data_IF_430794917545
#
_entry.id   IF_430794917545
#
_cell.length_a   1.000
_cell.length_b   1.000
_cell.length_c   1.000
_cell.angle_alpha   90.00
_cell.angle_beta   90.00
_cell.angle_gamma   90.00
#
_symmetry.space_group_name_H-M   'P 1'
#
loop_
_entity.id
_entity.type
_entity.pdbx_description
1 polymer ?
#
# COMPACT_ATOMS: atom_id res chain seq x y z
N UNK A 1 -2.60 -7.87 10.34
CA UNK A 1 -0.94 -7.59 9.37
C UNK A 1 -0.82 -5.69 9.79
N UNK A 2 0.07 -5.68 10.18
CA UNK A 2 0.71 -3.99 10.45
C UNK A 2 0.14 -3.08 9.12
N UNK A 3 0.75 -3.93 7.86
CA UNK A 3 -0.21 -3.13 6.64
C UNK A 3 -1.39 -2.25 7.07
N UNK A 4 -2.56 -3.25 7.52
CA UNK A 4 -3.90 -2.90 7.93
C UNK A 4 -3.95 -1.81 8.78
N UNK A 5 -3.44 -1.16 9.79
CA UNK A 5 -3.09 -0.54 10.83
C UNK A 5 -3.08 1.27 10.44
N UNK A 6 -2.16 0.55 8.89
CA UNK A 6 -2.32 2.36 8.08
C UNK A 6 -2.84 2.21 6.66
N UNK A 7 -3.87 1.35 6.71
CA UNK A 7 -4.51 1.08 5.64
C UNK A 7 -3.87 1.22 4.31
N UNK A 8 -2.79 0.68 4.06
CA UNK A 8 -2.17 0.18 2.95
C UNK A 8 -2.77 -0.44 2.09
N UNK A 9 -2.55 -0.28 0.57
CA UNK A 9 -3.33 -0.90 -0.62
C UNK A 9 -2.32 -1.29 -1.55
N UNK A 10 -1.26 -1.20 -1.24
CA UNK A 10 -0.26 -1.78 -2.02
C UNK A 10 1.09 -1.79 -1.25
N UNK A 11 2.30 -2.45 -1.71
CA UNK A 11 3.74 -2.52 -0.89
C UNK A 11 4.35 -2.19 -1.91
N UNK A 12 6.06 -1.15 -1.76
CA UNK A 12 5.72 -0.53 -0.42
C UNK A 12 4.89 0.77 -0.45
N UNK A 13 4.61 1.09 0.86
CA UNK A 13 4.04 2.13 0.96
C UNK A 13 5.00 2.37 2.37
N UNK A 14 5.76 3.99 2.66
CA UNK A 14 6.05 4.77 3.46
C UNK A 14 5.35 5.60 3.51
N UNK A 15 5.39 5.81 5.43
CA UNK A 15 4.61 6.98 6.28
C UNK A 15 5.30 7.52 7.01
N UNK A 16 5.61 8.74 7.26
CA UNK A 16 5.83 9.52 7.90
C UNK A 16 5.64 10.13 9.05
N UNK A 17 6.10 9.94 10.80
CA UNK A 17 4.73 10.18 11.76
C UNK A 17 5.97 11.11 13.10
N UNK A 18 5.32 12.29 13.04
CA UNK A 18 5.81 13.07 14.01
C UNK A 18 6.08 12.99 14.90
N UNK A 19 6.61 13.34 15.95
CA UNK A 19 6.87 13.34 17.45
C UNK A 19 5.87 13.06 18.40
N UNK A 20 4.66 13.68 17.99
CA UNK A 20 3.18 13.21 18.78
C UNK A 20 2.19 12.40 17.95
N UNK A 21 3.15 11.45 17.28
CA UNK A 21 2.40 10.50 16.68
C UNK A 21 1.68 10.70 15.51
N UNK A 22 1.63 11.11 14.80
CA UNK A 22 0.50 11.90 13.62
C UNK A 22 1.15 11.35 12.28
N UNK A 23 0.44 10.53 11.90
CA UNK A 23 1.12 10.76 10.23
C UNK A 23 0.69 11.67 9.62
N UNK A 24 1.74 12.34 8.79
CA UNK A 24 1.85 13.83 8.07
C UNK A 24 2.45 13.81 6.73
N UNK A 25 2.63 12.23 6.18
CA UNK A 25 2.84 12.03 4.98
C UNK A 25 2.73 10.62 5.29
N UNK A 26 1.99 9.95 4.20
CA UNK A 26 1.32 8.49 3.85
C UNK A 26 1.27 8.07 2.95
N UNK A 27 1.64 6.77 2.73
CA UNK A 27 1.36 5.67 1.57
C UNK A 27 2.00 5.88 0.37
N UNK A 28 3.34 6.43 0.42
CA UNK A 28 4.48 6.59 -0.37
C UNK A 28 4.65 5.48 -1.60
N UNK A 29 4.44 5.66 -2.85
CA UNK A 29 4.88 3.78 -3.37
C UNK A 29 6.05 3.78 -4.06
N UNK A 30 7.64 3.75 -2.77
CA UNK A 30 8.80 4.09 -2.96
C UNK A 30 9.65 3.20 -1.59
N UNK A 31 10.45 3.10 -2.32
CA UNK A 31 11.74 2.06 -1.24
C UNK A 31 12.93 3.43 -0.99
N UNK A 32 13.16 4.06 -0.14
CA UNK A 32 14.23 4.37 0.70
C UNK A 32 15.90 3.74 -0.40
N UNK A 33 15.79 3.15 -0.08
CA UNK A 33 16.58 2.24 -0.84
C UNK A 33 16.42 0.72 -2.07
N UNK A 34 16.85 0.79 -3.00
CA UNK A 34 16.70 -0.28 -3.48
C UNK A 34 18.05 -0.83 -3.99
N UNK A 35 18.15 -2.45 -3.64
CA UNK A 35 18.88 -3.70 -4.22
C UNK A 35 18.79 -4.07 -5.74
N UNK A 36 19.41 -4.04 -6.55
CA UNK A 36 19.50 -4.63 -7.63
C UNK A 36 19.98 -5.76 -6.87
N UNK A 37 19.33 -7.13 -7.33
CA UNK A 37 19.05 -8.19 -7.23
C UNK A 37 19.88 -9.02 -7.99
N UNK A 38 20.57 -8.98 -8.86
CA UNK A 38 21.48 -9.81 -10.12
C UNK A 38 23.22 -9.20 -9.46
N UNK A 39 23.30 -8.05 -9.45
CA UNK A 39 24.70 -7.36 -8.67
C UNK A 39 24.56 -6.96 -7.81
N UNK A 40 23.37 -7.07 -6.32
CA UNK A 40 23.65 -6.64 -5.39
C UNK A 40 23.80 -5.18 -4.81
N UNK A 41 23.97 -4.49 -5.66
CA UNK A 41 24.28 -3.18 -5.99
C UNK A 41 23.32 -2.42 -4.77
N UNK A 42 23.47 -1.32 -4.42
CA UNK A 42 22.13 -0.34 -3.57
C UNK A 42 22.02 0.81 -4.02
N UNK A 43 20.95 1.27 -4.39
CA UNK A 43 20.26 2.40 -5.02
C UNK A 43 20.03 3.42 -3.84
N UNK A 44 20.48 4.42 -3.46
CA UNK A 44 19.26 5.21 -2.30
C UNK A 44 18.45 6.48 -3.44
N UNK A 45 17.39 6.48 -3.04
CA UNK A 45 16.33 7.63 -3.81
C UNK A 45 16.98 8.83 -2.93
N UNK A 46 17.57 9.51 -3.35
CA UNK A 46 18.37 10.87 -3.38
C UNK A 46 17.30 11.81 -3.02
N UNK A 47 16.08 11.90 -3.47
CA UNK A 47 15.55 12.69 -3.60
C UNK A 47 14.11 12.98 -2.14
N UNK A 48 14.01 11.24 -2.22
CA UNK A 48 13.29 11.05 -1.04
C UNK A 48 14.22 11.13 0.36
N UNK A 49 14.85 10.71 0.36
CA UNK A 49 16.04 11.26 1.46
C UNK A 49 16.24 12.47 2.23
N UNK A 50 16.07 13.05 0.94
CA UNK A 50 16.03 14.74 0.81
C UNK A 50 14.62 15.10 1.17
N UNK A 51 13.83 15.10 0.97
CA UNK A 51 12.80 15.50 1.97
C UNK A 51 12.64 15.05 3.30
N UNK A 52 12.78 13.72 3.68
CA UNK A 52 12.81 13.10 5.17
C UNK A 52 14.11 14.10 6.15
N UNK A 53 15.22 14.63 5.51
CA UNK A 53 16.39 15.73 6.17
C UNK A 53 15.64 16.86 6.37
N UNK A 54 15.02 17.26 4.87
CA UNK A 54 14.16 18.61 5.33
C UNK A 54 12.89 18.64 6.45
N UNK A 55 12.50 17.75 6.36
CA UNK A 55 11.39 17.77 7.29
C UNK A 55 11.81 16.85 8.71
N UNK A 56 12.71 16.47 8.90
CA UNK A 56 13.57 16.49 10.22
C UNK A 56 13.96 17.94 10.61
N UNK A 57 14.46 18.82 10.13
CA UNK A 57 14.57 19.74 10.39
C UNK A 57 13.69 21.17 10.89
N UNK A 58 12.73 21.16 9.86
CA UNK A 58 11.46 21.99 9.54
C UNK A 58 10.18 21.45 10.05
N UNK A 59 10.08 20.39 10.60
CA UNK A 59 9.32 19.93 11.55
C UNK A 59 7.72 20.05 10.14
N UNK A 60 6.69 20.12 11.15
CA UNK A 60 5.43 20.52 10.17
C UNK A 60 5.74 21.88 9.01
N UNK A 61 6.75 22.69 9.23
CA UNK A 61 6.94 24.28 8.03
C UNK A 61 7.35 22.91 6.91
N UNK A 62 8.05 22.29 7.01
CA UNK A 62 8.94 21.40 5.90
C UNK A 62 7.72 21.17 4.44
N UNK A 63 8.38 21.88 3.32
CA UNK A 63 7.32 21.92 2.70
C UNK A 63 7.17 19.89 1.81
N UNK A 64 7.65 19.01 2.38
CA UNK A 64 7.03 17.58 1.76
C UNK A 64 6.20 17.07 2.88
N UNK A 65 5.68 17.50 3.97
CA UNK A 65 4.66 17.22 4.66
C UNK A 65 3.40 17.49 4.21
N UNK A 66 2.60 16.74 3.98
CA UNK A 66 1.63 16.75 3.40
C UNK A 66 -0.02 17.40 4.30
N UNK A 67 -0.37 18.42 3.78
CA UNK A 67 -1.61 18.96 4.29
C UNK A 67 -2.47 17.92 5.00
N UNK A 68 -3.06 18.05 5.90
CA UNK A 68 -4.29 16.96 6.83
C UNK A 68 -4.95 16.57 5.98
N UNK A 69 -5.80 17.42 4.83
CA UNK A 69 -6.77 16.17 4.06
C UNK A 69 -5.75 15.39 2.99
N UNK A 70 -5.13 15.74 2.41
CA UNK A 70 -4.32 15.20 1.33
C UNK A 70 -3.37 14.08 2.53
N UNK A 71 -2.98 14.04 3.07
CA UNK A 71 -2.93 13.29 3.71
C UNK A 71 -3.82 11.75 4.61
N UNK A 72 -4.78 12.26 4.91
CA UNK A 72 -5.93 11.88 5.10
C UNK A 72 -6.52 10.95 3.70
N UNK A 73 -6.85 11.55 2.39
CA UNK A 73 -6.91 10.98 1.44
C UNK A 73 -5.95 9.62 0.94
N UNK A 74 -4.48 10.47 1.05
CA UNK A 74 -3.48 9.02 0.83
C UNK A 74 -4.24 8.03 2.28
N UNK A 75 -3.57 7.98 2.81
CA UNK A 75 -3.94 7.01 3.93
C UNK A 75 -5.34 6.59 3.56
N UNK A 76 -6.26 6.79 3.20
CA UNK A 76 -7.96 6.66 3.15
C UNK A 76 -8.01 6.46 4.69
N UNK A 77 -10.15 6.78 4.36
CA UNK A 77 -10.64 6.22 6.12
C UNK A 77 -10.52 4.65 6.35
N UNK A 78 -10.60 4.84 7.57
CA UNK A 78 -11.06 3.61 8.04
C UNK A 78 -12.76 3.50 8.08
N UNK A 79 -13.13 2.36 7.16
CA UNK A 79 -15.08 2.36 7.23
C UNK A 79 -15.28 0.99 7.42
N UNK A 80 -16.66 0.83 7.61
CA UNK A 80 -16.96 -0.21 7.68
C UNK A 80 -16.97 -1.33 6.55
N UNK A 81 -16.55 -0.75 5.12
CA UNK A 81 -16.43 -1.27 4.16
C UNK A 81 -14.97 -2.03 4.15
N UNK A 82 -13.99 -1.37 4.40
CA UNK A 82 -12.93 -1.72 4.99
C UNK A 82 -12.67 -2.77 6.31
N UNK A 83 -13.19 -3.10 7.20
CA UNK A 83 -13.14 -3.90 8.21
C UNK A 83 -13.74 -4.84 7.87
N UNK A 84 -14.65 -4.82 7.26
CA UNK A 84 -15.78 -5.79 6.22
C UNK A 84 -14.70 -7.02 5.78
N UNK A 85 -14.09 -6.05 4.51
CA UNK A 85 -12.90 -6.95 3.86
C UNK A 85 -11.91 -7.55 3.84
N UNK A 86 -11.10 -6.58 5.32
CA UNK A 86 -9.95 -7.44 6.23
C UNK A 86 -10.99 -8.91 6.70
N UNK A 87 -11.72 -8.64 7.27
CA UNK A 87 -12.66 -10.13 7.68
C UNK A 87 -12.60 -10.84 6.88
N UNK A 88 -13.19 -10.74 5.83
CA UNK A 88 -13.14 -11.58 5.03
C UNK A 88 -12.12 -12.29 4.44
N UNK A 89 -10.92 -11.04 4.42
CA UNK A 89 -9.46 -11.65 3.56
C UNK A 89 -8.98 -12.40 4.84
N UNK A 90 -8.70 -12.42 6.01
CA UNK A 90 -8.34 -13.08 7.00
C UNK A 90 -8.72 -14.33 7.46
N UNK A 91 -10.23 -14.41 7.21
CA UNK A 91 -10.89 -16.06 7.46
C UNK A 91 -10.51 -16.66 6.01
N UNK A 92 -10.01 -15.76 4.57
CA UNK A 92 -9.43 -16.57 3.61
C UNK A 92 -8.30 -17.42 4.15
N UNK A 93 -7.28 -16.21 4.56
CA UNK A 93 -6.15 -16.75 5.37
C UNK A 93 -6.29 -17.78 6.21
N UNK A 94 -6.77 -17.91 7.34
CA UNK A 94 -7.23 -18.89 8.05
C UNK A 94 -7.65 -20.34 7.34
N UNK A 95 -8.78 -20.52 6.84
CA UNK A 95 -9.34 -21.31 5.80
C UNK A 95 -8.10 -21.71 4.92
N UNK A 96 -7.25 -21.34 4.09
CA UNK A 96 -5.91 -21.73 3.42
C UNK A 96 -5.29 -22.63 4.21
N UNK A 97 -4.87 -21.93 5.42
CA UNK A 97 -3.57 -22.78 6.11
C UNK A 97 -4.59 -24.00 6.81
N UNK A 98 -5.48 -24.00 6.43
CA UNK A 98 -6.48 -24.92 7.34
C UNK A 98 -6.60 -26.27 6.05
N UNK A 99 -6.24 -26.02 4.89
CA UNK A 99 -6.73 -27.02 3.74
C UNK A 99 -7.93 -26.97 3.28
N UNK A 100 -8.87 -25.58 3.86
CA UNK A 100 -9.99 -25.36 3.37
C UNK A 100 -10.08 -24.10 1.89
N UNK A 101 -9.60 -24.47 0.92
CA UNK A 101 -8.96 -23.80 0.13
C UNK A 101 -10.58 -23.31 -0.80
N UNK A 102 -10.88 -23.98 -1.21
CA UNK A 102 -12.57 -23.45 -2.16
C UNK A 102 -12.98 -22.18 -0.88
N UNK A 103 -13.42 -22.80 0.08
CA UNK A 103 -13.78 -21.77 0.91
C UNK A 103 -12.79 -20.51 1.39
N UNK A 104 -11.71 -20.74 1.42
CA UNK A 104 -10.73 -19.48 1.21
C UNK A 104 -11.05 -19.17 -0.10
N UNK A 105 -10.72 -18.92 -1.52
CA UNK A 105 -11.19 -18.80 -2.06
C UNK A 105 -12.31 -17.72 -2.20
N UNK A 106 -13.55 -18.48 -2.20
CA UNK A 106 -14.68 -17.49 -1.51
C UNK A 106 -14.60 -16.45 -0.48
N UNK A 107 -13.48 -16.36 0.42
CA UNK A 107 -13.45 -15.25 1.59
C UNK A 107 -12.69 -14.51 0.49
N UNK A 108 -11.90 -14.59 0.33
CA UNK A 108 -11.05 -13.68 -1.36
C UNK A 108 -11.31 -12.75 -1.79
N UNK A 109 -12.49 -13.43 -2.54
CA UNK A 109 -13.59 -12.74 -3.11
C UNK A 109 -14.47 -11.87 -3.18
N UNK A 110 -14.81 -12.33 -2.05
CA UNK A 110 -15.55 -11.17 -0.87
C UNK A 110 -14.69 -9.87 -0.80
N UNK A 111 -13.21 -9.97 -0.28
CA UNK A 111 -12.57 -9.21 0.40
C UNK A 111 -12.25 -8.20 -1.42
N UNK A 112 -12.14 -9.07 -2.44
CA UNK A 112 -12.02 -8.03 -3.69
C UNK A 112 -12.98 -7.17 -3.86
N UNK A 113 -13.92 -8.08 -3.99
CA UNK A 113 -15.48 -7.21 -4.10
C UNK A 113 -15.54 -6.06 -3.06
N UNK A 114 -15.19 -5.96 -1.70
CA UNK A 114 -15.53 -4.78 -1.27
C UNK A 114 -14.21 -3.60 -1.64
N UNK A 115 -13.11 -4.28 -1.52
CA UNK A 115 -11.87 -3.31 -1.75
C UNK A 115 -11.35 -4.14 -2.94
N UNK A 116 -11.93 -3.50 -4.51
CA UNK A 116 -11.05 -4.17 -5.59
C UNK A 116 -9.57 -3.71 -5.99
N UNK A 117 -9.29 -2.02 -5.52
CA UNK A 117 -8.74 -1.38 -5.44
C UNK A 117 -7.09 -2.02 -4.76
N UNK A 118 -7.82 -2.57 -3.52
CA UNK A 118 -6.36 -3.68 -2.52
C UNK A 118 -5.67 -4.49 -2.86
N UNK A 119 -4.36 -4.20 -3.75
CA UNK A 119 -3.47 -4.66 -4.59
C UNK A 119 -3.07 -5.86 -3.40
N UNK A 120 -2.64 -5.59 -2.48
CA UNK A 120 -2.01 -6.62 -1.42
C UNK A 120 -3.19 -7.41 -1.26
N UNK A 121 -4.18 -7.21 -1.19
CA UNK A 121 -5.18 -8.56 -1.03
C UNK A 121 -5.16 -9.14 -2.23
N UNK A 122 -5.61 -8.61 -3.33
CA UNK A 122 -5.35 -9.17 -4.80
C UNK A 122 -4.27 -10.42 -4.77
N UNK A 123 -2.69 -9.16 -5.28
CA UNK A 123 -1.43 -10.61 -5.11
C UNK A 123 -1.55 -11.72 -3.46
N UNK A 124 -1.95 -11.58 -2.65
CA UNK A 124 -2.01 -12.48 -2.16
C UNK A 124 -2.79 -13.61 -2.43
N UNK A 125 -4.34 -13.32 -2.61
CA UNK A 125 -5.26 -14.29 -2.95
C UNK A 125 -4.42 -14.91 -4.38
N UNK A 126 -3.88 -14.32 -5.26
CA UNK A 126 -3.27 -14.79 -6.55
C UNK A 126 -2.20 -15.47 -6.42
N UNK A 127 -1.41 -15.72 -4.92
CA UNK A 127 -0.36 -16.67 -4.99
C UNK A 127 -0.96 -18.04 -4.44
N UNK A 128 -2.34 -17.76 -3.67
CA UNK A 128 -2.69 -18.49 -3.17
C UNK A 128 -3.46 -19.24 -4.17
N UNK A 129 -3.78 -19.16 -5.39
CA UNK A 129 -4.77 -19.26 -6.30
C UNK A 129 -4.65 -19.58 -7.94
N UNK A 130 -5.23 -19.38 -8.70
CA UNK A 130 -5.04 -19.54 -10.07
C UNK A 130 -5.53 -18.27 -10.50
N UNK A 131 -5.84 -17.99 -11.69
CA UNK A 131 -6.79 -16.25 -12.20
C UNK A 131 -8.40 -17.29 -12.72
N UNK A 132 -8.19 -18.15 -13.06
CA UNK A 132 -9.60 -18.83 -13.12
C UNK A 132 -10.63 -19.14 -12.53
N UNK A 133 -9.69 -19.21 -11.08
CA UNK A 133 -10.47 -18.89 -9.40
C UNK A 133 -10.70 -17.60 -9.39
N UNK A 134 -10.32 -16.42 -9.54
CA UNK A 134 -10.75 -14.69 -9.66
C UNK A 134 -10.90 -14.63 -10.37
N UNK A 135 -11.28 -15.08 -12.32
CA UNK A 135 -12.26 -14.70 -12.78
C UNK A 135 -11.49 -13.85 -13.94
N UNK A 136 -10.07 -13.44 -13.67
CA UNK A 136 -9.24 -12.49 -14.66
C UNK A 136 -7.70 -12.96 -14.06
N UNK A 137 -6.61 -12.48 -14.67
CA UNK A 137 -5.72 -12.42 -14.65
C UNK A 137 -4.94 -11.28 -13.91
N UNK A 138 -4.00 -10.93 -13.66
CA UNK A 138 -3.51 -10.20 -13.06
C UNK A 138 -3.04 -8.96 -13.82
N UNK A 139 -2.94 -8.91 -15.49
CA UNK A 139 -3.03 -7.84 -16.24
C UNK A 139 -4.28 -7.75 -16.40
N UNK A 140 -5.34 -8.55 -16.86
CA UNK A 140 -6.49 -7.51 -17.12
C UNK A 140 -7.06 -7.16 -16.09
N UNK A 141 -6.40 -7.58 -14.63
CA UNK A 141 -7.00 -6.95 -13.27
C UNK A 141 -6.69 -5.42 -13.06
N UNK A 142 -5.10 -5.27 -13.59
CA UNK A 142 -4.68 -3.90 -14.23
C UNK A 142 -5.19 -2.73 -14.50
N UNK A 143 -5.75 -3.45 -16.03
CA UNK A 143 -6.78 -3.12 -16.96
C UNK A 143 -8.04 -2.04 -16.51
N UNK A 144 -8.94 -3.55 -15.57
CA UNK A 144 -10.17 -2.86 -15.38
C UNK A 144 -10.06 -2.56 -13.86
N UNK A 145 -9.44 -2.70 -13.49
CA UNK A 145 -9.55 -2.43 -11.69
C UNK A 145 -8.67 -0.75 -11.92
N UNK A 146 -7.76 -0.90 -12.20
CA UNK A 146 -6.47 0.49 -12.48
C UNK A 146 -5.26 -0.03 -12.25
N UNK A 147 -4.11 0.58 -12.23
CA UNK A 147 -2.68 -0.16 -11.80
C UNK A 147 -2.33 0.28 -9.89
N UNK A 148 -1.84 -0.56 -10.31
CA UNK A 148 -1.34 -1.38 -8.47
C UNK A 148 -0.67 0.19 -7.31
N UNK A 149 -0.32 1.10 -7.88
CA UNK A 149 -0.26 2.08 -7.57
C UNK A 149 -0.73 3.41 -8.07
N UNK A 150 -2.24 3.48 -7.76
CA UNK A 150 -2.91 4.39 -7.99
C UNK A 150 -2.47 6.26 -7.85
N UNK A 151 -1.99 6.08 -6.76
CA UNK A 151 -1.15 7.58 -7.12
C UNK A 151 0.39 7.36 -7.29
N UNK A 152 1.27 7.79 -8.08
CA UNK A 152 2.99 8.00 -7.94
C UNK A 152 2.94 8.46 -6.89
N UNK A 153 4.03 8.16 -6.66
CA UNK A 153 5.18 9.22 -5.83
C UNK A 153 5.25 10.58 -6.32
N UNK A 154 4.50 11.29 -5.20
CA UNK A 154 4.55 12.91 -5.54
C UNK A 154 5.29 13.50 -4.54
N UNK A 155 6.40 14.35 -4.92
CA UNK A 155 7.56 15.10 -3.70
C UNK A 155 7.67 16.27 -4.56
N UNK A 156 7.09 17.60 -3.80
CA UNK A 156 7.57 18.95 -4.07
C UNK A 156 8.47 19.12 -5.09
N UNK A 157 8.86 20.36 -5.73
CA UNK A 157 10.45 20.63 -6.54
C UNK A 157 11.14 21.28 -5.04
N UNK A 158 12.51 21.00 -5.17
CA UNK A 158 12.68 21.15 -4.03
C UNK A 158 13.33 22.58 -4.24
N UNK A 159 13.45 23.45 -3.23
CA UNK A 159 13.65 25.20 -3.44
C UNK A 159 14.94 25.21 -4.46
N UNK A 160 15.06 26.14 -5.55
CA UNK A 160 16.36 26.34 -6.16
C UNK A 160 17.11 26.73 -5.14
N UNK A 161 18.56 26.52 -5.38
CA UNK A 161 19.83 27.12 -4.50
C UNK A 161 19.85 28.98 -4.94
#
# INVERSE_FOLDING_TARGET
MVAELYNTRNVPAIFWIDEEGRIVRGNDPTYLMRRNRETGEQTVNQRYLDGIRDWVRNGPASIYVTPAEETQRRVGASDTSNEQAMAHFRLGLYLERHGHHAEAVAQFKQALALKPENWNFRRQAYSLGSADEYGMTMQEAMEKVGPMYAMPLQLPDAPKP
#
